data_IF_235399985958
#
_entry.id   IF_235399985958
#
_cell.length_a   1.000
_cell.length_b   1.000
_cell.length_c   1.000
_cell.angle_alpha   90.00
_cell.angle_beta   90.00
_cell.angle_gamma   90.00
#
_symmetry.space_group_name_H-M   'P 1'
#
loop_
_entity.id
_entity.type
_entity.pdbx_description
1 polymer ?
#
# COMPACT_ATOMS: atom_id res chain seq x y z
N UNK A 1 14.47 -9.16 -9.95
CA UNK A 1 13.98 -8.11 -10.86
C UNK A 1 13.57 -8.85 -12.68
N UNK A 2 12.92 -9.07 -12.69
CA UNK A 2 12.52 -9.68 -14.45
C UNK A 2 13.23 -8.45 -15.49
N UNK A 3 14.42 -8.97 -16.31
CA UNK A 3 14.72 -8.12 -17.17
C UNK A 3 13.04 -7.28 -18.20
N UNK A 4 13.67 -6.57 -18.95
CA UNK A 4 12.78 -6.29 -19.66
C UNK A 4 12.48 -7.06 -21.21
N UNK A 5 13.64 -8.16 -21.53
CA UNK A 5 13.60 -8.88 -22.48
C UNK A 5 12.55 -9.68 -22.26
N UNK A 6 12.88 -10.64 -21.18
CA UNK A 6 12.08 -11.37 -20.53
C UNK A 6 10.77 -10.99 -20.14
N UNK A 7 10.63 -9.90 -19.80
CA UNK A 7 8.78 -9.21 -19.53
C UNK A 7 8.05 -9.38 -21.41
N UNK A 8 9.18 -8.92 -22.17
CA UNK A 8 8.58 -8.85 -23.55
C UNK A 8 8.23 -10.23 -23.70
N UNK A 9 9.16 -10.84 -23.95
CA UNK A 9 8.89 -12.71 -24.26
C UNK A 9 7.61 -12.92 -23.73
N UNK A 10 7.61 -12.87 -22.50
CA UNK A 10 6.36 -13.41 -21.79
C UNK A 10 5.00 -13.03 -22.16
N UNK A 11 5.15 -11.75 -22.23
CA UNK A 11 3.68 -10.67 -23.04
C UNK A 11 3.35 -11.36 -24.28
N UNK A 12 4.48 -11.39 -25.37
CA UNK A 12 3.73 -12.13 -26.67
C UNK A 12 3.33 -13.18 -26.34
N UNK A 13 4.06 -14.36 -25.66
CA UNK A 13 3.72 -16.10 -25.52
C UNK A 13 2.39 -15.94 -25.04
N UNK A 14 1.71 -14.98 -23.57
CA UNK A 14 0.29 -14.68 -23.25
C UNK A 14 -0.30 -14.55 -24.55
N UNK A 15 -0.06 -13.15 -25.64
CA UNK A 15 -0.71 -12.95 -26.50
C UNK A 15 -0.80 -13.95 -27.85
N UNK A 16 -0.17 -15.24 -27.42
CA UNK A 16 0.09 -15.86 -28.86
C UNK A 16 -0.73 -17.14 -28.59
N UNK A 17 -0.93 -17.58 -27.19
CA UNK A 17 -1.62 -18.54 -26.66
C UNK A 17 -3.40 -17.81 -26.42
N UNK A 18 -3.17 -16.99 -26.01
CA UNK A 18 -4.21 -16.38 -25.13
C UNK A 18 -5.13 -15.31 -26.05
N UNK A 19 -5.27 -15.25 -26.80
CA UNK A 19 -5.62 -14.78 -28.07
C UNK A 19 -6.85 -13.36 -27.67
N UNK A 20 -7.70 -13.90 -26.45
CA UNK A 20 -8.48 -13.11 -26.16
C UNK A 20 -7.90 -11.91 -24.68
N UNK A 21 -6.83 -12.51 -24.26
CA UNK A 21 -6.19 -11.77 -23.07
C UNK A 21 -5.65 -10.12 -23.93
N UNK A 22 -6.39 -9.49 -23.32
CA UNK A 22 -6.32 -8.18 -23.95
C UNK A 22 -5.38 -7.39 -22.82
N UNK A 23 -5.48 -8.02 -21.56
CA UNK A 23 -4.74 -7.52 -20.53
C UNK A 23 -4.24 -8.04 -20.23
N UNK A 24 -2.99 -7.52 -19.28
CA UNK A 24 -2.34 -8.75 -18.19
C UNK A 24 -1.86 -7.36 -16.71
N UNK A 25 -2.18 -7.86 -15.87
CA UNK A 25 -1.75 -7.48 -14.55
C UNK A 25 -0.46 -8.11 -13.91
N UNK A 26 0.41 -7.78 -12.74
CA UNK A 26 1.21 -8.37 -12.62
C UNK A 26 1.92 -7.47 -10.80
N UNK A 27 2.52 -8.42 -9.93
CA UNK A 27 3.16 -8.01 -9.07
C UNK A 27 4.22 -7.55 -9.61
N UNK A 28 4.72 -5.96 -8.49
CA UNK A 28 6.22 -5.08 -8.84
C UNK A 28 6.45 -4.88 -7.68
N UNK A 29 7.89 -4.70 -7.44
CA UNK A 29 8.59 -3.57 -6.56
C UNK A 29 8.59 -2.40 -7.35
N UNK A 30 9.47 -1.21 -6.38
CA UNK A 30 9.82 -0.20 -7.25
C UNK A 30 11.25 0.06 -7.62
N UNK A 31 11.89 -1.81 -7.55
CA UNK A 31 13.13 -1.77 -8.16
C UNK A 31 12.92 -2.22 -9.17
N UNK A 32 12.03 -3.11 -9.55
CA UNK A 32 11.88 -3.95 -10.81
C UNK A 32 11.33 -2.50 -12.06
N UNK A 33 10.82 -1.50 -11.28
CA UNK A 33 10.81 -0.78 -12.40
C UNK A 33 11.47 0.54 -12.58
N UNK A 34 12.61 0.93 -11.60
CA UNK A 34 13.58 1.64 -11.51
C UNK A 34 15.30 0.89 -12.59
N UNK A 35 14.40 -0.33 -12.87
CA UNK A 35 15.39 -1.47 -13.93
C UNK A 35 14.73 -0.69 -15.56
N UNK A 36 14.20 0.15 -15.32
CA UNK A 36 13.34 0.33 -16.93
C UNK A 36 13.19 1.28 -17.25
N UNK A 37 13.54 1.54 -18.69
CA UNK A 37 13.45 3.20 -19.07
C UNK A 37 12.00 3.47 -19.64
N UNK A 38 11.21 4.60 -19.77
CA UNK A 38 10.30 4.64 -20.19
C UNK A 38 9.61 3.91 -21.48
N UNK A 39 10.68 4.14 -22.24
CA UNK A 39 9.94 3.95 -23.92
C UNK A 39 10.28 2.27 -23.51
N UNK A 40 10.93 1.60 -22.67
CA UNK A 40 10.57 -0.21 -22.15
C UNK A 40 9.14 -0.27 -21.65
N UNK A 41 8.70 1.07 -20.66
CA UNK A 41 7.71 0.57 -20.21
C UNK A 41 6.54 0.59 -20.90
N UNK A 42 6.30 1.81 -22.14
CA UNK A 42 5.65 1.97 -22.91
C UNK A 42 4.97 0.96 -24.12
N UNK A 43 6.40 0.08 -24.20
CA UNK A 43 6.58 -1.30 -25.28
C UNK A 43 5.79 -2.09 -24.79
N UNK A 44 5.80 -2.68 -23.40
CA UNK A 44 5.24 -3.27 -22.17
C UNK A 44 3.85 -2.89 -22.20
N UNK A 45 3.72 -1.90 -22.16
CA UNK A 45 2.42 -1.55 -22.15
C UNK A 45 1.58 -1.68 -23.41
N UNK A 46 2.17 -1.52 -24.50
CA UNK A 46 1.39 -1.79 -25.93
C UNK A 46 1.42 -3.55 -26.34
N UNK A 47 1.99 -4.19 -25.69
CA UNK A 47 2.05 -5.63 -25.70
C UNK A 47 0.88 -6.31 -24.72
N UNK A 48 0.31 -5.26 -24.07
CA UNK A 48 -1.06 -5.98 -22.90
C UNK A 48 -0.36 -5.85 -21.39
N UNK A 49 0.39 -5.39 -20.45
CA UNK A 49 1.21 -5.34 -19.26
C UNK A 49 0.47 -3.82 -19.25
N UNK A 50 -0.63 -3.72 -18.54
CA UNK A 50 -1.42 -2.61 -18.23
C UNK A 50 -1.43 -2.52 -16.73
N UNK A 51 -1.64 -3.17 -15.79
CA UNK A 51 -1.42 -3.05 -14.33
C UNK A 51 -0.44 -3.56 -13.77
N UNK A 52 -0.35 -2.48 -12.85
CA UNK A 52 0.92 -3.08 -11.68
C UNK A 52 0.23 -2.97 -10.26
N UNK A 53 0.45 -4.28 -9.30
CA UNK A 53 0.23 -4.36 -8.06
C UNK A 53 1.70 -4.17 -7.36
N UNK A 54 1.47 -2.59 -6.58
CA UNK A 54 2.90 -2.51 -6.02
C UNK A 54 2.62 -2.37 -4.23
N UNK A 55 3.48 -3.16 -3.89
CA UNK A 55 3.71 -3.18 -2.19
C UNK A 55 4.71 -2.24 -2.16
N UNK A 56 4.32 -1.03 -1.79
CA UNK A 56 5.04 0.22 -1.35
C UNK A 56 4.85 -0.16 -0.16
N UNK A 57 4.25 -0.35 0.70
CA UNK A 57 3.33 -0.92 2.47
C UNK A 57 3.62 0.52 2.87
N UNK A 58 4.59 1.35 2.40
CA UNK A 58 4.50 2.70 3.17
C UNK A 58 5.15 4.05 2.17
N UNK A 59 4.49 5.25 2.67
CA UNK A 59 5.44 6.93 1.82
C UNK A 59 6.61 7.07 2.76
N UNK A 60 6.65 6.90 4.04
CA UNK A 60 7.17 6.94 5.11
C UNK A 60 9.12 6.61 4.99
N UNK A 61 9.57 7.29 5.00
CA UNK A 61 11.07 6.27 4.62
C UNK A 61 11.30 5.85 6.25
N UNK A 62 11.37 6.02 7.49
CA UNK A 62 11.79 5.60 8.67
C UNK A 62 11.02 4.18 8.66
N UNK A 63 9.73 4.18 7.92
CA UNK A 63 9.40 2.94 8.35
C UNK A 63 9.61 2.05 6.95
N UNK A 64 9.58 2.45 5.19
CA UNK A 64 10.36 1.82 4.77
C UNK A 64 11.95 1.34 4.71
N UNK A 65 12.55 2.36 5.56
CA UNK A 65 13.84 1.88 6.34
C UNK A 65 13.67 0.19 7.32
N UNK A 66 12.94 0.73 8.60
CA UNK A 66 12.59 -0.72 9.26
C UNK A 66 12.20 -1.79 8.66
N UNK A 67 11.28 -1.38 7.68
CA UNK A 67 10.68 -3.06 6.52
C UNK A 67 11.50 -3.33 5.68
N UNK A 68 13.30 -2.95 5.71
CA UNK A 68 13.70 -3.10 4.51
C UNK A 68 14.09 -3.41 3.12
N UNK A 69 13.03 -2.50 2.62
CA UNK A 69 12.19 -2.20 1.35
C UNK A 69 13.26 -1.56 0.10
N UNK A 70 14.91 -1.16 1.27
CA UNK A 70 15.70 -0.79 0.31
C UNK A 70 15.27 0.39 -0.72
N UNK A 71 14.61 1.29 -0.97
CA UNK A 71 14.22 2.60 -1.34
C UNK A 71 13.30 3.30 -0.61
N UNK A 72 13.41 4.92 -1.06
CA UNK A 72 12.76 5.47 -0.58
C UNK A 72 11.34 6.32 -0.96
N UNK A 73 10.44 7.22 -0.25
CA UNK A 73 9.91 7.78 -0.69
C UNK A 73 9.98 9.05 -2.23
N UNK A 74 11.64 9.58 -2.28
CA UNK A 74 11.62 9.66 -3.64
C UNK A 74 11.66 8.83 -4.44
N UNK A 75 12.32 7.88 -4.29
CA UNK A 75 12.21 6.62 -5.46
C UNK A 75 11.02 5.96 -5.92
N UNK A 76 10.11 5.88 -4.80
CA UNK A 76 8.92 5.51 -5.02
C UNK A 76 7.90 6.79 -5.90
N UNK A 77 8.01 8.26 -5.84
CA UNK A 77 7.57 9.30 -6.52
C UNK A 77 7.89 8.99 -8.08
N UNK A 78 9.23 9.14 -8.06
CA UNK A 78 10.15 9.17 -9.26
C UNK A 78 10.19 7.57 -10.20
N UNK A 79 9.80 6.58 -9.61
CA UNK A 79 9.46 5.15 -10.44
C UNK A 79 8.03 5.61 -11.25
N UNK A 80 7.05 5.92 -9.83
CA UNK A 80 5.46 6.21 -10.33
C UNK A 80 5.33 7.06 -11.35
N UNK A 81 5.85 7.96 -11.31
CA UNK A 81 5.92 9.09 -12.34
C UNK A 81 6.28 8.41 -13.71
N UNK A 82 7.27 7.70 -14.10
CA UNK A 82 7.53 6.89 -15.33
C UNK A 82 6.24 5.63 -15.91
N UNK A 83 5.65 5.07 -14.81
CA UNK A 83 4.43 4.45 -15.07
C UNK A 83 3.46 5.22 -15.58
N UNK A 84 2.66 6.49 -14.54
CA UNK A 84 2.23 7.09 -15.69
C UNK A 84 2.39 7.63 -16.74
N UNK A 85 3.98 8.50 -17.07
CA UNK A 85 4.41 8.95 -18.81
C UNK A 85 4.51 7.27 -19.41
N UNK A 86 4.23 6.31 -19.02
CA UNK A 86 4.30 4.86 -19.90
C UNK A 86 2.77 4.51 -20.13
N UNK A 87 1.65 5.34 -19.16
CA UNK A 87 0.45 4.51 -19.34
C UNK A 87 0.02 3.40 -18.81
N UNK A 88 0.78 3.02 -17.61
CA UNK A 88 1.05 1.99 -16.97
C UNK A 88 -0.25 2.41 -15.76
N UNK A 89 -1.11 1.62 -15.47
CA UNK A 89 -2.02 1.51 -14.20
C UNK A 89 -1.21 0.79 -13.43
N UNK A 90 -1.46 1.34 -12.27
CA UNK A 90 -0.76 0.88 -10.62
C UNK A 90 -1.94 1.01 -9.40
N UNK A 91 -1.84 0.09 -8.53
CA UNK A 91 -2.53 0.23 -7.19
C UNK A 91 -1.30 -0.14 -5.94
N UNK A 92 -1.48 0.85 -4.99
CA UNK A 92 -0.60 0.50 -3.83
C UNK A 92 -1.09 -0.74 -2.55
N UNK A 93 -0.57 -1.10 -2.09
CA UNK A 93 -0.75 -1.97 -1.29
C UNK A 93 0.22 -0.98 0.17
N UNK A 94 -0.38 -0.56 0.95
CA UNK A 94 -0.48 0.07 1.70
C UNK A 94 -0.43 -1.00 3.40
N UNK A 95 0.48 -0.73 4.30
CA UNK A 95 0.59 -1.69 5.64
C UNK A 95 0.44 -0.82 6.94
N UNK A 96 -0.57 -0.87 7.78
CA UNK A 96 -0.84 -0.76 8.70
C UNK A 96 -0.16 -1.03 9.95
N UNK A 97 0.53 -0.18 10.86
CA UNK A 97 1.08 -1.05 12.16
C UNK A 97 2.58 -1.25 11.74
N UNK A 98 2.89 -1.07 10.36
CA UNK A 98 4.38 -1.57 10.37
C UNK A 98 5.41 -0.41 10.88
N UNK A 99 5.05 1.01 11.16
CA UNK A 99 5.51 2.10 11.54
C UNK A 99 6.45 1.35 13.18
N UNK A 100 5.26 0.26 13.97
CA UNK A 100 5.63 0.08 15.07
C UNK A 100 4.27 1.18 16.03
N UNK A 101 4.40 0.68 17.44
CA UNK A 101 3.53 1.46 18.27
C UNK A 101 4.45 3.11 18.21
N UNK A 102 3.31 3.52 18.33
CA UNK A 102 3.23 5.70 18.38
C UNK A 102 4.06 6.13 16.94
N UNK A 103 4.30 5.00 15.67
CA UNK A 103 4.78 5.56 14.35
C UNK A 103 3.59 5.88 13.26
N UNK A 104 2.23 4.76 13.78
CA UNK A 104 1.52 5.30 12.34
C UNK A 104 0.71 6.82 12.17
N UNK A 105 0.94 7.75 12.97
CA UNK A 105 0.72 8.69 12.81
C UNK A 105 1.32 9.73 11.42
N UNK A 106 2.54 9.48 11.68
CA UNK A 106 3.59 9.89 10.77
C UNK A 106 3.61 8.88 10.02
N UNK A 107 4.07 7.72 9.42
CA UNK A 107 3.62 6.74 8.26
C UNK A 107 2.20 7.46 7.50
N UNK A 108 1.27 7.68 8.01
CA UNK A 108 -0.24 7.49 7.15
C UNK A 108 0.09 9.08 6.59
N UNK A 109 0.59 10.28 7.30
CA UNK A 109 0.92 11.48 6.83
C UNK A 109 1.63 11.29 5.94
N UNK A 110 3.18 10.98 5.97
CA UNK A 110 3.41 10.61 4.80
C UNK A 110 3.66 10.34 3.61
N UNK A 111 2.60 9.16 4.25
CA UNK A 111 2.29 8.00 2.32
C UNK A 111 1.01 8.90 1.96
N UNK A 112 0.22 9.39 2.95
CA UNK A 112 -0.83 10.16 2.11
C UNK A 112 -0.17 11.45 1.35
N UNK A 113 0.66 12.04 1.69
CA UNK A 113 1.41 13.24 1.04
C UNK A 113 2.07 12.77 -0.39
N UNK A 114 2.92 11.78 0.13
CA UNK A 114 3.61 10.93 -1.34
C UNK A 114 1.81 10.45 -2.25
N UNK A 115 1.30 9.92 -1.84
CA UNK A 115 0.02 9.33 -3.23
C UNK A 115 -0.16 9.98 -3.17
N UNK A 116 -0.81 11.38 -2.61
CA UNK A 116 -1.62 12.51 -3.20
C UNK A 116 -0.93 13.89 -4.37
N UNK A 117 0.59 12.96 -4.53
CA UNK A 117 1.16 13.50 -5.69
C UNK A 117 1.41 12.29 -7.13
N UNK A 118 0.92 11.44 -6.93
CA UNK A 118 0.33 10.10 -8.04
C UNK A 118 -0.93 9.75 -8.47
N UNK A 119 -0.74 8.96 -9.31
CA UNK A 119 -2.19 8.47 -9.52
C UNK A 119 -2.30 6.85 -9.42
N UNK A 120 -2.41 6.08 -8.35
CA UNK A 120 -2.64 5.27 -8.04
C UNK A 120 -3.65 5.16 -8.46
N UNK A 121 -4.33 3.72 -9.51
CA UNK A 121 -6.08 3.35 -9.53
C UNK A 121 -6.77 2.76 -8.15
N UNK A 122 -6.00 2.37 -7.60
CA UNK A 122 -6.51 2.28 -5.96
C UNK A 122 -5.62 2.19 -5.07
N UNK A 123 -6.21 2.31 -3.86
CA UNK A 123 -5.09 2.18 -2.36
C UNK A 123 -5.69 0.90 -1.82
N UNK A 124 -5.00 -0.33 -1.84
CA UNK A 124 -5.05 -1.33 -0.85
C UNK A 124 -4.32 -1.12 0.36
N UNK A 125 -5.38 -1.34 1.33
CA UNK A 125 -4.46 -1.03 2.74
C UNK A 125 -5.00 -2.63 3.82
N UNK A 126 -3.74 -3.18 3.92
CA UNK A 126 -3.41 -4.31 4.85
C UNK A 126 -2.98 -3.73 6.54
N UNK A 127 -3.14 -4.90 7.30
CA UNK A 127 -2.60 -4.99 8.75
C UNK A 127 -1.47 -5.44 8.86
N UNK A 128 -0.45 -4.83 9.87
CA UNK A 128 0.22 -5.84 9.49
C UNK A 128 0.03 -7.14 10.80
N UNK A 129 0.72 -8.15 10.36
CA UNK A 129 0.53 -9.55 10.92
C UNK A 129 1.89 -9.95 10.71
N UNK A 130 2.16 -10.47 11.90
CA UNK A 130 3.84 -10.32 12.31
C UNK A 130 4.10 -12.39 12.58
N UNK A 131 5.03 -12.98 11.56
CA UNK A 131 4.55 -14.32 11.04
C UNK A 131 6.52 -14.61 11.82
N UNK A 132 6.74 -16.25 12.53
CA UNK A 132 7.28 -16.17 12.85
C UNK A 132 8.80 -16.52 12.26
N UNK A 133 8.79 -16.34 10.76
CA UNK A 133 10.07 -16.56 9.79
C UNK A 133 10.13 -15.76 9.42
N UNK A 134 9.64 -14.26 10.00
CA UNK A 134 10.41 -12.99 9.64
C UNK A 134 11.36 -11.84 10.67
N UNK A 135 11.93 -11.09 9.82
CA UNK A 135 12.89 -10.93 10.40
C UNK A 135 12.39 -9.67 11.40
N UNK A 136 10.96 -8.76 11.32
CA UNK A 136 10.28 -8.15 12.10
C UNK A 136 9.71 -8.66 13.69
N UNK A 137 9.45 -10.14 13.01
CA UNK A 137 8.95 -11.02 14.54
C UNK A 137 10.05 -10.89 15.10
N UNK A 138 11.23 -11.19 15.00
CA UNK A 138 12.45 -11.74 15.86
C UNK A 138 12.75 -10.55 16.27
N UNK A 139 12.74 -9.09 15.83
CA UNK A 139 12.82 -7.88 16.77
C UNK A 139 12.08 -7.68 17.43
N UNK A 140 10.63 -8.56 17.25
CA UNK A 140 9.40 -8.00 18.09
C UNK A 140 10.26 -8.59 19.36
N UNK A 141 10.59 -9.98 19.38
CA UNK A 141 10.65 -10.50 20.39
C UNK A 141 11.87 -10.47 21.02
N UNK A 142 12.66 -9.48 20.41
CA UNK A 142 13.85 -9.31 21.42
C UNK A 142 13.45 -7.30 21.49
N UNK A 143 12.34 -7.08 21.56
CA UNK A 143 11.77 -6.07 22.45
C UNK A 143 12.69 -4.62 21.49
N UNK A 144 12.88 -4.84 20.00
CA UNK A 144 13.51 -4.21 19.07
C UNK A 144 12.38 -3.30 18.45
N UNK A 145 11.43 -3.96 18.13
CA UNK A 145 10.37 -3.70 17.30
C UNK A 145 8.69 -4.14 18.29
N UNK A 146 8.40 -3.05 18.95
CA UNK A 146 7.06 -3.01 19.86
C UNK A 146 5.88 -2.49 18.26
N UNK A 147 4.69 -3.87 18.39
CA UNK A 147 4.04 -3.45 17.57
C UNK A 147 2.52 -2.42 17.84
N UNK A 148 2.17 -1.96 16.83
CA UNK A 148 1.09 -0.95 17.27
C UNK A 148 -0.18 -1.59 17.34
N UNK A 149 -0.55 -1.03 18.47
CA UNK A 149 -2.17 -1.77 18.86
C UNK A 149 -3.07 -2.01 18.40
N UNK A 150 -4.26 -2.38 18.02
CA UNK A 150 -5.39 -2.50 16.72
C UNK A 150 -6.09 -0.89 16.84
N UNK A 151 -6.28 -0.10 18.25
CA UNK A 151 -6.78 1.14 18.08
C UNK A 151 -5.92 1.96 17.46
N UNK A 152 -4.48 1.72 17.45
CA UNK A 152 -3.48 3.04 16.74
C UNK A 152 -3.44 2.76 15.25
N UNK A 153 -3.43 1.09 14.93
CA UNK A 153 -3.84 1.37 13.24
C UNK A 153 -4.92 1.30 12.95
N UNK A 154 -6.44 1.58 12.84
CA UNK A 154 -7.71 2.16 12.95
C UNK A 154 -7.54 3.67 13.02
N UNK A 155 -6.48 4.14 13.78
CA UNK A 155 -5.87 5.68 13.93
C UNK A 155 -5.42 6.16 12.50
N UNK A 156 -4.43 5.10 12.48
CA UNK A 156 -3.38 5.49 11.61
C UNK A 156 -4.36 4.99 10.13
N UNK A 157 -5.42 4.13 9.95
CA UNK A 157 -6.11 4.19 8.90
C UNK A 157 -6.88 5.26 8.46
N UNK A 158 -7.52 5.97 9.59
CA UNK A 158 -8.12 7.17 9.76
C UNK A 158 -7.62 8.41 9.23
N UNK A 159 -6.04 8.49 9.93
CA UNK A 159 -5.17 9.33 9.70
C UNK A 159 -4.91 9.52 7.84
N UNK A 160 -4.70 8.06 7.59
CA UNK A 160 -4.31 7.82 6.23
C UNK A 160 -5.77 8.37 4.90
N UNK A 161 -6.76 8.32 5.40
CA UNK A 161 -8.22 8.49 4.58
C UNK A 161 -7.97 10.23 4.84
N UNK A 162 -7.94 10.64 5.89
CA UNK A 162 -8.21 12.13 6.05
C UNK A 162 -7.28 13.48 5.43
N UNK A 163 -6.24 12.61 4.93
CA UNK A 163 -4.82 13.66 4.59
C UNK A 163 -4.72 12.77 3.12
N UNK A 164 -5.34 12.03 2.41
CA UNK A 164 -5.22 11.12 1.09
C UNK A 164 -5.90 12.42 0.10
N UNK A 165 -4.97 13.07 -0.89
CA UNK A 165 -6.13 14.38 -1.06
C UNK A 165 -5.99 14.18 -3.22
N UNK A 166 -6.01 12.63 -3.41
CA UNK A 166 -6.65 12.22 -4.78
C UNK A 166 -8.24 11.72 -4.81
N UNK A 167 -8.68 11.57 -6.25
CA UNK A 167 -9.52 10.67 -6.23
C UNK A 167 -9.15 9.22 -6.83
N UNK A 168 -9.40 8.15 -5.30
CA UNK A 168 -9.24 6.78 -5.57
C UNK A 168 -9.97 5.94 -4.79
N UNK A 169 -9.86 4.79 -5.22
CA UNK A 169 -10.74 3.88 -4.46
C UNK A 169 -10.04 3.62 -3.24
N UNK A 170 -10.04 3.30 -1.70
CA UNK A 170 -9.43 2.48 -1.11
C UNK A 170 -10.14 1.19 -0.25
N UNK A 171 -9.21 0.33 -0.13
CA UNK A 171 -10.22 -0.79 -0.17
C UNK A 171 -9.22 -1.50 1.25
N UNK A 172 -10.07 -1.55 2.23
CA UNK A 172 -9.40 -1.72 3.78
C UNK A 172 -9.99 -2.85 4.58
N UNK A 173 -10.53 -4.22 3.34
CA UNK A 173 -11.35 -5.21 3.41
C UNK A 173 -11.19 -6.59 3.17
N UNK A 174 -9.63 -6.52 3.67
CA UNK A 174 -8.99 -7.85 3.58
C UNK A 174 -8.82 -8.64 4.62
N UNK A 175 -8.76 -9.62 5.21
CA UNK A 175 -8.98 -10.31 6.33
C UNK A 175 -8.41 -10.12 7.33
N UNK A 176 -6.43 -9.23 7.51
CA UNK A 176 -6.02 -8.28 8.43
C UNK A 176 -6.54 -7.33 9.18
N UNK A 177 -7.89 -6.83 8.13
CA UNK A 177 -7.92 -5.57 8.85
C UNK A 177 -9.23 -5.71 10.27
N UNK A 178 -8.97 -5.00 11.16
CA UNK A 178 -10.05 -5.57 12.28
C UNK A 178 -11.39 -4.54 12.13
N UNK A 179 -11.17 -3.61 11.32
CA UNK A 179 -12.36 -3.06 10.57
C UNK A 179 -12.27 -2.86 9.33
N UNK A 180 -13.10 -3.78 8.31
CA UNK A 180 -12.98 -3.61 7.14
C UNK A 180 -14.13 -2.83 6.70
N UNK A 181 -13.26 -1.65 5.82
CA UNK A 181 -13.92 -0.02 5.05
C UNK A 181 -13.26 -0.18 3.80
N UNK A 182 -14.36 0.73 3.08
CA UNK A 182 -14.03 1.07 1.49
C UNK A 182 -14.79 1.91 1.30
N UNK A 183 -14.01 3.04 0.54
CA UNK A 183 -14.05 4.25 0.09
C UNK A 183 -13.56 4.45 -1.43
N UNK A 184 -14.66 5.83 -1.90
CA UNK A 184 -14.24 6.23 -2.64
C UNK A 184 -13.66 7.87 -2.46
N UNK A 185 -12.77 7.87 -2.42
CA UNK A 185 -12.04 8.83 -2.30
C UNK A 185 -12.08 10.25 -3.05
N UNK A 186 -12.69 11.84 -2.94
CA UNK A 186 -12.97 12.51 -0.89
C UNK A 186 -14.05 11.99 -0.95
N UNK A 187 -14.84 11.51 -1.71
CA UNK A 187 -16.04 11.58 -1.24
C UNK A 187 -17.11 10.91 -0.50
N UNK A 188 -16.88 9.77 -0.09
CA UNK A 188 -16.59 8.72 1.17
C UNK A 188 -16.10 9.47 2.37
N UNK A 189 -15.06 10.13 2.27
CA UNK A 189 -14.30 10.26 3.12
C UNK A 189 -15.26 10.68 5.21
N UNK A 190 -15.38 11.58 4.84
CA UNK A 190 -16.54 12.32 6.38
C UNK A 190 -17.22 11.10 6.53
N UNK A 191 -17.89 10.22 5.89
CA UNK A 191 -18.58 8.74 6.40
C UNK A 191 -17.77 7.41 6.81
N UNK A 192 -16.81 7.47 6.44
CA UNK A 192 -15.92 6.31 6.30
C UNK A 192 -15.31 6.72 8.04
N UNK A 193 -14.24 8.00 8.08
CA UNK A 193 -13.76 8.26 9.05
C UNK A 193 -14.68 8.17 10.31
N UNK A 194 -15.71 8.79 10.28
CA UNK A 194 -16.86 8.76 11.05
C UNK A 194 -17.39 7.15 11.89
N UNK A 195 -17.48 6.16 10.76
CA UNK A 195 -17.68 4.83 11.12
C UNK A 195 -16.08 4.77 11.96
N UNK A 196 -15.20 4.66 11.22
CA UNK A 196 -14.15 4.18 12.29
C UNK A 196 -13.88 5.17 13.37
N UNK A 197 -14.10 6.04 13.76
CA UNK A 197 -14.09 7.22 15.08
C UNK A 197 -15.40 6.44 15.96
N UNK A 198 -16.28 6.05 15.40
CA UNK A 198 -17.72 5.46 16.19
C UNK A 198 -16.86 3.69 16.61
N UNK A 199 -16.37 3.09 16.32
CA UNK A 199 -15.38 2.38 16.42
C UNK A 199 -14.27 2.00 17.64
N UNK A 200 -13.22 3.01 17.65
CA UNK A 200 -12.78 3.76 18.36
C UNK A 200 -13.42 3.75 19.69
N UNK A 201 -14.37 4.86 19.63
CA UNK A 201 -15.30 5.61 20.88
C UNK A 201 -15.55 3.93 21.50
N UNK A 202 -16.71 3.09 20.60
CA UNK A 202 -16.91 1.39 21.70
C UNK A 202 -15.64 1.16 22.18
N UNK A 203 -14.68 0.87 21.09
CA UNK A 203 -13.71 -0.18 21.80
C UNK A 203 -13.25 1.06 23.58
N UNK A 204 -13.37 1.95 23.15
CA UNK A 204 -12.67 3.13 24.47
C UNK A 204 -13.46 2.44 25.84
N UNK A 205 -14.87 2.48 25.56
CA UNK A 205 -15.86 2.06 26.50
C UNK A 205 -16.06 0.15 27.50
N UNK A 206 -15.45 -0.09 26.33
CA UNK A 206 -15.17 -1.78 26.71
C UNK A 206 -14.25 -2.20 27.68
N UNK A 207 -12.84 -1.36 26.97
CA UNK A 207 -11.94 -1.09 28.29
C UNK A 207 -11.97 -0.66 29.45
N UNK A 208 -12.75 0.64 29.56
CA UNK A 208 -13.29 0.93 30.56
C UNK A 208 -14.28 -0.09 31.87
N UNK A 209 -15.06 -0.08 30.53
CA UNK A 209 -15.79 -1.30 31.69
C UNK A 209 -15.71 -2.32 31.77
N UNK A 210 -14.32 -2.76 31.73
CA UNK A 210 -13.21 -3.96 32.16
C UNK A 210 -12.68 -3.99 32.98
N UNK A 211 -12.20 -2.27 33.34
CA UNK A 211 -11.70 -1.82 34.47
C UNK A 211 -12.27 -1.98 35.71
N UNK A 212 -13.74 -1.66 35.65
CA UNK A 212 -14.39 -2.01 37.31
C UNK A 212 -15.19 -3.00 37.41
N UNK A 213 -15.18 -4.20 36.90
CA UNK A 213 -15.44 -5.07 37.26
C UNK A 213 -14.34 -5.67 37.81
#
# INVERSE_FOLDING_TARGET
AMSYENLKLRALTVRDYLIKCQTMAMFASIRDIKNKEVWQLRKLRAMGINGLSIGVESGDDETLSLANKGYTAADILEQCRKLDEAGIEYYFVYMTGLAGKDGGYRNARNSAELFSQLNPYFVSVDSLTLFPDTELYQMAQQGLFVPAEEKERIRELQMLINNLNIRTHLFANTVSNFTPVTAYLPYDREKVTSELQYVLDNKDRDEQNALIQ
#
